data_IF_727088203810
#
_entry.id   IF_727088203810
#
_cell.length_a   1.000
_cell.length_b   1.000
_cell.length_c   1.000
_cell.angle_alpha   90.00
_cell.angle_beta   90.00
_cell.angle_gamma   90.00
#
_symmetry.space_group_name_H-M   'P 1'
#
loop_
_entity.id
_entity.type
_entity.pdbx_description
1 polymer ?
#
# COMPACT_ATOMS: atom_id res chain seq x y z
N UNK A 1 -2.24 9.69 -17.96
CA UNK A 1 -1.69 11.08 -18.03
C UNK A 1 -1.60 11.33 -16.56
N UNK A 2 -0.84 11.73 -15.97
CA UNK A 2 -0.95 11.94 -14.56
C UNK A 2 -0.68 14.13 -14.39
N UNK A 3 -1.48 14.00 -13.15
CA UNK A 3 -1.42 15.51 -13.09
C UNK A 3 -1.73 16.09 -11.70
N UNK A 4 -0.62 16.66 -10.63
CA UNK A 4 -1.06 17.28 -9.70
C UNK A 4 -0.44 17.88 -8.90
N UNK A 5 -0.42 18.04 -7.85
CA UNK A 5 0.65 19.09 -7.33
C UNK A 5 1.51 18.86 -6.16
N UNK A 6 2.95 18.86 -5.83
CA UNK A 6 3.43 18.86 -4.95
C UNK A 6 4.08 19.82 -4.45
N UNK A 7 3.97 20.15 -3.00
CA UNK A 7 4.26 21.38 -2.37
C UNK A 7 5.48 20.79 -1.24
N UNK A 8 6.25 21.47 -0.41
CA UNK A 8 6.73 21.53 0.53
C UNK A 8 7.53 22.83 1.37
N UNK A 9 8.10 22.07 2.64
CA UNK A 9 9.62 22.48 2.98
C UNK A 9 10.34 22.02 3.71
N UNK A 10 11.38 22.99 3.27
CA UNK A 10 12.91 22.34 3.87
C UNK A 10 13.47 23.30 4.69
N UNK A 11 13.55 22.82 6.10
CA UNK A 11 14.23 23.66 7.46
C UNK A 11 15.63 22.69 7.71
N UNK A 12 16.19 23.73 7.76
CA UNK A 12 17.45 23.23 8.21
C UNK A 12 17.93 23.49 9.82
N UNK A 13 18.34 23.70 10.83
CA UNK A 13 18.15 23.50 12.20
C UNK A 13 19.69 23.13 12.66
N UNK A 14 19.97 23.52 13.11
CA UNK A 14 21.57 23.32 14.07
C UNK A 14 21.35 23.83 15.79
N UNK A 15 21.97 22.72 16.77
CA UNK A 15 21.81 22.43 18.00
C UNK A 15 23.49 21.91 18.01
N UNK A 16 24.03 22.97 18.31
CA UNK A 16 25.58 22.51 18.18
C UNK A 16 25.77 21.06 19.25
N UNK A 17 26.40 20.37 18.71
CA UNK A 17 26.95 19.93 17.90
C UNK A 17 26.42 19.38 16.18
N UNK A 18 25.16 19.41 16.54
CA UNK A 18 23.99 18.53 15.68
C UNK A 18 23.66 19.38 14.26
N UNK A 19 23.77 19.27 13.58
CA UNK A 19 23.15 19.63 12.28
C UNK A 19 22.01 18.56 11.90
N UNK A 20 20.15 18.71 11.75
CA UNK A 20 19.67 18.18 11.33
C UNK A 20 18.52 18.89 9.93
N UNK A 21 18.21 18.46 9.44
CA UNK A 21 17.25 18.75 8.12
C UNK A 21 15.71 18.13 8.44
N UNK A 22 14.55 18.84 8.24
CA UNK A 22 13.57 18.80 8.45
C UNK A 22 12.53 19.19 6.95
N UNK A 23 11.99 17.94 6.23
CA UNK A 23 11.34 18.27 5.05
C UNK A 23 9.73 17.69 4.96
N UNK A 24 8.84 19.00 5.19
CA UNK A 24 7.53 18.09 5.19
C UNK A 24 6.95 18.47 3.18
N UNK A 25 6.64 17.35 3.19
CA UNK A 25 5.82 17.12 1.40
C UNK A 25 4.22 16.98 1.69
N UNK A 26 3.83 17.72 0.90
CA UNK A 26 2.14 18.00 0.75
C UNK A 26 2.03 17.66 -0.86
N UNK A 27 1.32 16.51 -0.46
CA UNK A 27 0.75 16.09 -2.19
C UNK A 27 -0.68 16.17 -2.40
N UNK A 28 -1.08 17.25 -3.21
CA UNK A 28 -2.52 17.28 -3.01
C UNK A 28 -2.97 16.79 -4.66
N UNK A 29 -4.54 16.62 -4.72
CA UNK A 29 -4.81 16.53 -6.36
C UNK A 29 -4.10 15.77 -7.25
N UNK A 30 -3.72 14.35 -6.80
CA UNK A 30 -2.79 13.56 -8.08
C UNK A 30 -3.41 12.63 -8.32
N UNK A 31 -3.85 12.82 -9.43
CA UNK A 31 -4.27 11.84 -10.68
C UNK A 31 -3.63 10.88 -11.25
N UNK A 32 -4.03 10.09 -10.95
CA UNK A 32 -3.15 8.41 -11.76
C UNK A 32 -4.07 7.99 -12.49
N UNK A 33 -4.09 8.09 -13.75
CA UNK A 33 -4.45 6.99 -14.94
C UNK A 33 -3.67 6.08 -15.47
N UNK A 34 -4.50 5.13 -16.09
CA UNK A 34 -3.65 3.73 -16.79
C UNK A 34 -2.03 3.79 -16.51
N UNK A 35 -2.10 3.68 -15.47
CA UNK A 35 -0.76 3.42 -15.03
C UNK A 35 -0.46 1.92 -14.92
N UNK A 36 0.00 1.25 -16.10
CA UNK A 36 0.58 0.22 -15.67
C UNK A 36 1.75 -0.70 -15.20
N UNK A 37 1.34 -1.81 -14.59
CA UNK A 37 2.40 -2.91 -14.04
C UNK A 37 2.24 -3.69 -14.28
N UNK A 38 3.74 -4.72 -14.87
CA UNK A 38 3.52 -6.06 -15.22
C UNK A 38 4.55 -7.04 -14.25
N UNK A 39 3.37 -8.06 -13.40
CA UNK A 39 4.23 -8.90 -12.49
C UNK A 39 4.33 -9.88 -13.41
N UNK A 40 4.77 -11.13 -12.38
CA UNK A 40 5.08 -12.34 -12.58
C UNK A 40 3.06 -13.07 -12.21
N UNK A 41 2.49 -12.31 -11.56
CA UNK A 41 0.92 -12.57 -10.99
C UNK A 41 0.06 -11.95 -11.75
N UNK A 42 0.29 -10.95 -12.51
CA UNK A 42 -0.93 -10.32 -13.41
C UNK A 42 -0.11 -8.96 -13.75
N UNK A 43 -0.92 -8.79 -14.90
CA UNK A 43 -0.76 -7.11 -15.63
C UNK A 43 -1.80 -6.54 -15.49
N UNK A 44 -1.38 -5.32 -14.36
CA UNK A 44 -2.26 -4.31 -13.97
C UNK A 44 -2.22 -3.10 -14.06
N UNK A 45 -3.22 -2.65 -14.64
CA UNK A 45 -3.49 -1.45 -14.67
C UNK A 45 -4.45 -0.39 -13.79
N UNK A 46 -4.37 0.47 -13.25
CA UNK A 46 -4.72 1.23 -11.82
C UNK A 46 -4.67 2.53 -12.44
N UNK A 47 -6.32 3.13 -11.65
CA UNK A 47 -6.49 4.32 -12.29
C UNK A 47 -6.94 4.59 -10.22
N UNK A 48 -6.25 5.83 -9.66
CA UNK A 48 -7.21 6.48 -8.91
C UNK A 48 -6.47 8.02 -8.88
N UNK A 49 -7.30 9.00 -7.71
CA UNK A 49 -6.69 9.91 -7.06
C UNK A 49 -5.96 9.63 -5.33
N UNK A 50 -4.91 10.78 -5.56
CA UNK A 50 -3.91 10.53 -4.27
C UNK A 50 -3.58 11.64 -3.95
N UNK A 51 -3.70 11.87 -2.46
CA UNK A 51 -3.26 13.19 -1.78
C UNK A 51 -2.68 12.77 -0.32
N UNK A 52 -1.91 13.20 0.09
CA UNK A 52 -1.32 13.24 1.32
C UNK A 52 -0.09 13.57 2.14
N UNK A 53 0.79 13.68 3.00
CA UNK A 53 1.28 14.41 3.84
C UNK A 53 3.11 13.51 4.36
N UNK A 54 3.72 13.79 4.00
CA UNK A 54 5.17 13.32 4.41
C UNK A 54 6.06 13.93 5.24
N UNK A 55 6.20 13.74 6.54
CA UNK A 55 7.27 14.40 7.48
C UNK A 55 8.89 13.71 7.78
N UNK A 56 9.96 14.05 7.18
CA UNK A 56 10.88 13.83 7.49
C UNK A 56 11.96 14.51 8.53
N UNK A 57 12.74 13.79 9.02
CA UNK A 57 13.98 14.25 9.55
C UNK A 57 15.38 13.87 9.14
N UNK A 58 16.22 14.31 8.99
CA UNK A 58 17.22 13.85 8.62
C UNK A 58 18.42 14.37 9.69
N UNK A 59 19.26 13.43 10.32
CA UNK A 59 20.29 14.17 10.89
C UNK A 59 21.56 13.89 10.28
N UNK A 60 22.10 15.07 9.49
CA UNK A 60 23.60 15.20 9.22
C UNK A 60 24.75 15.22 9.77
N UNK A 61 25.03 13.95 9.83
CA UNK A 61 26.46 14.25 10.58
C UNK A 61 27.63 14.37 10.16
N UNK A 62 29.03 14.80 10.65
CA UNK A 62 29.70 15.50 9.98
C UNK A 62 30.33 14.01 9.30
N UNK A 63 30.12 12.58 9.80
CA UNK A 63 30.73 11.62 8.77
C UNK A 63 29.53 11.30 8.06
N UNK A 64 29.59 10.77 6.50
CA UNK A 64 28.30 10.10 5.62
C UNK A 64 27.88 8.78 5.98
N UNK A 65 28.77 8.05 6.94
CA UNK A 65 28.33 6.83 7.38
C UNK A 65 27.08 7.01 8.40
N UNK A 66 26.68 8.07 9.24
CA UNK A 66 25.99 8.02 10.25
C UNK A 66 24.51 8.84 10.01
N UNK A 67 24.22 8.99 8.45
CA UNK A 67 23.00 9.36 7.97
C UNK A 67 21.61 8.78 8.80
N UNK A 68 20.89 9.30 9.64
CA UNK A 68 19.74 8.56 10.37
C UNK A 68 18.50 9.20 9.53
N UNK A 69 17.97 8.92 8.64
CA UNK A 69 16.85 9.30 7.89
C UNK A 69 15.36 8.96 9.00
N UNK A 70 14.34 9.93 9.61
CA UNK A 70 13.04 9.11 10.26
C UNK A 70 12.35 10.04 9.21
N UNK A 71 11.43 9.30 8.96
CA UNK A 71 10.17 9.61 8.23
C UNK A 71 8.57 9.11 8.73
N UNK A 72 7.48 9.42 8.57
CA UNK A 72 6.40 9.31 8.97
C UNK A 72 5.32 10.03 7.68
N UNK A 73 4.26 8.94 7.50
CA UNK A 73 3.16 10.28 6.70
C UNK A 73 1.92 9.44 6.42
N UNK A 74 1.12 10.35 5.87
CA UNK A 74 -0.25 9.63 5.42
C UNK A 74 -0.69 9.43 3.96
N UNK A 75 -1.51 8.83 3.48
CA UNK A 75 -1.38 8.93 1.98
C UNK A 75 -3.16 8.43 2.00
N UNK A 76 -4.11 8.94 1.41
CA UNK A 76 -5.04 9.21 1.43
C UNK A 76 -5.03 8.59 -0.33
N UNK A 77 -5.89 7.65 -0.83
CA UNK A 77 -6.30 7.46 -2.05
C UNK A 77 -7.89 7.17 -2.09
N UNK A 78 -8.23 7.94 -3.87
CA UNK A 78 -10.05 7.90 -3.56
C UNK A 78 -9.83 7.56 -4.96
N UNK A 79 -11.32 7.04 -5.55
CA UNK A 79 -11.43 6.17 -6.08
C UNK A 79 -10.51 5.12 -7.24
N UNK A 80 -10.34 4.18 -6.04
CA UNK A 80 -9.33 3.38 -6.65
C UNK A 80 -9.70 2.26 -7.74
N UNK A 81 -9.26 2.15 -9.03
CA UNK A 81 -9.63 0.97 -9.67
C UNK A 81 -8.66 0.44 -9.83
N UNK A 82 -8.25 -1.29 -10.33
CA UNK A 82 -6.82 -1.93 -10.04
C UNK A 82 -7.60 -3.44 -11.08
N UNK A 83 -7.39 -3.33 -12.22
CA UNK A 83 -8.21 -4.02 -13.69
C UNK A 83 -6.50 -4.87 -13.43
N UNK A 84 -7.11 -6.49 -13.35
CA UNK A 84 -5.95 -7.61 -13.78
C UNK A 84 -6.40 -8.81 -15.21
N UNK A 85 -5.29 -8.11 -15.65
CA UNK A 85 -5.25 -9.14 -16.85
C UNK A 85 -4.39 -10.55 -16.44
N UNK A 86 -4.62 -11.47 -17.08
CA UNK A 86 -3.98 -12.49 -16.62
C UNK A 86 -4.07 -13.10 -15.26
N UNK A 87 -4.66 -13.12 -14.75
CA UNK A 87 -4.59 -13.33 -13.32
C UNK A 87 -5.13 -14.32 -12.77
N UNK A 88 -4.74 -15.10 -12.07
CA UNK A 88 -5.86 -16.05 -10.94
C UNK A 88 -7.11 -15.58 -10.25
N UNK A 89 -7.63 -14.28 -10.36
CA UNK A 89 -8.15 -13.56 -9.89
C UNK A 89 -9.83 -13.50 -10.82
N UNK A 90 -9.47 -13.92 -11.89
CA UNK A 90 -10.42 -14.21 -13.17
C UNK A 90 -10.74 -15.60 -13.09
N UNK A 91 -10.49 -16.82 -12.43
CA UNK A 91 -10.85 -17.77 -12.00
C UNK A 91 -12.20 -17.75 -10.96
N UNK A 92 -12.05 -16.21 -9.95
CA UNK A 92 -12.35 -15.99 -8.77
C UNK A 92 -13.62 -15.19 -9.08
N UNK A 93 -13.79 -14.64 -10.40
CA UNK A 93 -14.54 -13.56 -11.17
C UNK A 93 -14.60 -11.81 -10.04
N UNK A 94 -12.99 -11.70 -10.41
CA UNK A 94 -13.00 -10.62 -9.93
C UNK A 94 -12.05 -9.50 -10.84
N UNK A 95 -12.79 -9.41 -11.85
CA UNK A 95 -11.71 -8.65 -13.09
C UNK A 95 -11.25 -7.49 -12.68
N UNK A 96 -12.14 -6.75 -11.62
CA UNK A 96 -11.55 -5.38 -11.22
C UNK A 96 -11.12 -5.38 -9.70
N UNK A 97 -10.73 -5.24 -9.32
CA UNK A 97 -10.85 -4.77 -7.65
C UNK A 97 -11.17 -2.99 -7.31
N UNK A 98 -12.19 -2.47 -6.84
CA UNK A 98 -12.48 -1.23 -6.80
C UNK A 98 -12.69 -0.97 -5.17
N UNK A 99 -11.49 0.08 -4.69
CA UNK A 99 -12.16 0.83 -3.26
C UNK A 99 -12.46 2.41 -3.56
N UNK A 100 -13.32 2.62 -3.08
CA UNK A 100 -13.78 3.91 -3.00
C UNK A 100 -12.66 4.69 -2.25
N UNK A 101 -12.06 3.95 -0.72
CA UNK A 101 -10.94 5.27 0.14
C UNK A 101 -10.11 3.88 0.40
N UNK A 102 -8.73 4.14 0.42
CA UNK A 102 -7.60 3.90 1.31
C UNK A 102 -7.07 4.32 1.47
N UNK A 103 -6.98 4.04 3.03
CA UNK A 103 -5.85 5.02 3.86
C UNK A 103 -4.71 4.51 4.34
N UNK A 104 -3.14 5.09 3.60
CA UNK A 104 -2.08 4.46 4.14
C UNK A 104 -1.72 5.07 4.99
N UNK A 105 -0.83 4.65 6.31
CA UNK A 105 -0.20 5.40 7.48
C UNK A 105 1.30 4.40 7.37
N UNK A 106 2.85 5.28 7.48
CA UNK A 106 3.52 4.78 7.51
C UNK A 106 4.66 5.71 8.25
N UNK A 107 5.84 4.36 8.83
CA UNK A 107 6.58 5.26 9.01
C UNK A 107 8.06 4.80 7.70
N UNK A 108 9.23 5.62 7.85
CA UNK A 108 10.41 5.57 6.99
C UNK A 108 11.30 5.52 8.10
N UNK A 109 12.52 4.83 8.09
CA UNK A 109 13.71 4.52 8.79
C UNK A 109 14.62 4.37 7.48
N UNK A 110 15.59 5.12 7.02
CA UNK A 110 16.20 5.04 6.04
C UNK A 110 15.65 4.47 4.46
N UNK A 111 16.19 3.08 4.29
CA UNK A 111 15.55 2.89 3.19
C UNK A 111 13.99 1.60 3.16
N UNK A 112 13.87 1.65 4.46
CA UNK A 112 12.89 0.95 5.13
C UNK A 112 11.18 1.51 5.38
N UNK A 113 10.44 1.51 4.53
CA UNK A 113 9.27 1.84 5.28
C UNK A 113 8.16 1.05 5.77
N UNK A 114 7.91 1.27 6.79
CA UNK A 114 6.68 0.49 7.88
C UNK A 114 5.51 0.77 7.60
N UNK A 115 4.91 -0.30 7.06
CA UNK A 115 3.20 0.26 6.89
C UNK A 115 2.69 -0.41 8.04
N UNK A 116 2.46 1.16 8.84
CA UNK A 116 1.19 0.73 9.93
C UNK A 116 0.35 0.62 9.95
N UNK A 117 -0.42 0.98 9.11
CA UNK A 117 -2.13 0.91 8.69
C UNK A 117 -2.35 1.06 7.28
N UNK A 118 -2.74 -0.10 7.00
CA UNK A 118 -3.41 0.09 4.93
C UNK A 118 -4.86 -0.16 5.36
N UNK A 119 -5.74 0.33 5.22
CA UNK A 119 -7.31 0.73 5.17
C UNK A 119 -7.88 0.61 4.06
N UNK A 120 -8.04 -0.24 3.03
CA UNK A 120 -9.05 -0.28 1.58
C UNK A 120 -10.45 -0.77 2.34
N UNK A 121 -11.41 0.70 1.76
CA UNK A 121 -12.65 0.36 1.57
C UNK A 121 -13.64 -0.05 -0.08
N UNK A 122 -14.30 -1.15 -0.24
CA UNK A 122 -14.92 -1.36 -1.21
C UNK A 122 -15.98 -1.59 -1.32
N UNK A 123 -16.73 -1.43 -2.33
CA UNK A 123 -18.19 -2.05 -2.26
C UNK A 123 -18.44 -3.76 -2.07
N UNK A 124 -17.65 -4.95 -2.15
CA UNK A 124 -17.47 -5.67 -2.54
C UNK A 124 -16.70 -6.64 -1.27
N UNK A 125 -15.43 -5.71 -0.87
CA UNK A 125 -14.24 -6.54 -0.35
C UNK A 125 -13.94 -4.96 0.57
N UNK A 126 -13.59 -5.27 1.73
CA UNK A 126 -12.60 -4.39 2.35
C UNK A 126 -10.97 -4.76 2.75
N UNK A 127 -10.32 -4.45 2.84
CA UNK A 127 -8.33 -4.30 2.77
C UNK A 127 -7.96 -3.88 4.20
N UNK A 128 -7.53 -5.17 5.04
CA UNK A 128 -6.79 -4.84 6.09
C UNK A 128 -5.50 -4.98 5.54
N UNK A 129 -4.13 -3.94 5.67
CA UNK A 129 -2.22 -4.61 5.57
C UNK A 129 -1.39 -3.91 6.64
N UNK A 130 -0.66 -4.25 6.58
CA UNK A 130 0.32 -3.70 7.45
C UNK A 130 1.77 -4.46 7.42
N UNK A 131 2.71 -4.04 7.33
CA UNK A 131 4.30 -4.80 7.12
C UNK A 131 5.40 -3.69 6.59
N UNK A 132 5.83 -4.01 6.20
CA UNK A 132 7.39 -3.75 5.73
C UNK A 132 7.61 -3.71 4.56
N UNK A 133 8.64 -2.94 3.55
CA UNK A 133 8.46 -2.55 2.27
C UNK A 133 10.58 -2.14 2.23
N UNK A 134 10.97 -2.85 2.01
CA UNK A 134 12.83 -2.35 1.98
C UNK A 134 12.79 -2.01 0.58
N UNK A 135 12.94 -0.34 0.39
CA UNK A 135 13.16 -0.11 -0.93
C UNK A 135 14.79 -0.27 -1.78
N UNK A 136 14.50 -1.33 -2.54
CA UNK A 136 15.46 -1.31 -3.53
C UNK A 136 16.16 -0.76 -4.41
N UNK A 137 17.48 -0.57 -4.74
CA UNK A 137 18.11 -0.49 -6.19
C UNK A 137 18.28 -1.63 -7.05
N UNK A 138 17.95 -1.46 -8.10
CA UNK A 138 17.04 -0.86 -9.02
C UNK A 138 15.28 -1.01 -7.98
N UNK A 139 14.43 -0.10 -8.14
CA UNK A 139 13.07 -0.31 -7.75
C UNK A 139 12.13 -1.81 -7.53
N UNK A 140 12.65 -2.22 -8.61
CA UNK A 140 12.23 -3.16 -9.22
C UNK A 140 12.49 -4.80 -7.84
N UNK A 141 13.69 -4.44 -7.49
CA UNK A 141 13.85 -5.34 -6.12
C UNK A 141 13.84 -4.96 -4.98
N UNK A 142 12.81 -4.18 -4.96
CA UNK A 142 12.23 -3.83 -3.31
C UNK A 142 11.24 -4.70 -2.92
N UNK A 143 11.80 -5.49 -1.97
CA UNK A 143 11.32 -6.76 -0.88
C UNK A 143 10.00 -5.83 -0.35
N UNK A 144 8.91 -7.07 -0.52
CA UNK A 144 7.82 -7.08 0.29
C UNK A 144 7.54 -8.15 1.32
N UNK A 145 7.03 -7.75 2.71
CA UNK A 145 6.64 -8.64 3.34
C UNK A 145 5.34 -7.51 4.42
N UNK A 146 4.31 -7.97 3.63
CA UNK A 146 2.99 -7.53 4.17
C UNK A 146 1.94 -8.32 4.44
N UNK A 147 1.40 -7.98 5.67
CA UNK A 147 0.38 -9.49 6.03
C UNK A 147 -0.93 -8.02 5.76
N UNK A 148 -2.13 -8.94 5.50
CA UNK A 148 -3.14 -8.61 5.63
C UNK A 148 -4.66 -10.04 5.92
N UNK A 149 -5.77 -8.65 5.82
CA UNK A 149 -7.28 -9.45 5.93
C UNK A 149 -7.72 -8.67 5.06
N UNK A 150 -8.69 -9.88 4.21
CA UNK A 150 -9.80 -9.67 3.35
C UNK A 150 -11.07 -10.19 4.17
N UNK A 151 -11.92 -8.87 4.09
CA UNK A 151 -13.54 -8.62 4.80
C UNK A 151 -14.01 -8.64 3.75
N UNK A 152 -14.39 -10.13 2.93
CA UNK A 152 -15.94 -9.78 2.12
C UNK A 152 -17.19 -9.19 2.64
N UNK A 153 -17.63 -8.38 2.07
CA UNK A 153 -19.29 -8.11 2.16
C UNK A 153 -20.00 -9.26 2.55
N UNK A 154 -21.10 -8.84 3.47
CA UNK A 154 -22.35 -10.07 4.14
C UNK A 154 -22.82 -10.34 2.53
N UNK A 155 -23.27 -9.71 1.13
CA UNK A 155 -23.87 -9.97 0.02
C UNK A 155 -22.60 -11.10 -0.31
N UNK A 156 -21.71 -10.79 -0.67
CA UNK A 156 -20.79 -11.57 -1.94
C UNK A 156 -20.83 -13.05 -1.05
N UNK A 157 -20.76 -13.10 0.55
CA UNK A 157 -20.21 -13.93 0.85
C UNK A 157 -21.99 -15.24 0.96
N UNK A 158 -23.09 -14.40 1.02
CA UNK A 158 -24.84 -15.03 0.61
C UNK A 158 -24.63 -15.77 -0.42
N UNK A 159 -23.86 -15.32 -1.44
CA UNK A 159 -23.94 -16.17 -3.05
C UNK A 159 -23.61 -17.79 -2.20
N UNK A 160 -22.62 -17.71 -1.35
CA UNK A 160 -22.18 -18.79 -0.48
C UNK A 160 -22.58 -19.73 -0.09
N UNK A 161 -23.40 -19.20 0.87
CA UNK A 161 -24.00 -19.63 2.11
C UNK A 161 -24.90 -21.11 1.96
N UNK A 162 -25.51 -21.01 0.81
CA UNK A 162 -26.57 -21.65 0.15
C UNK A 162 -26.09 -23.60 0.11
N UNK A 163 -24.47 -23.45 0.23
CA UNK A 163 -23.43 -24.57 -0.06
C UNK A 163 -23.39 -25.40 0.73
N UNK A 164 -23.47 -26.32 1.54
CA UNK A 164 -23.87 -27.11 2.65
C UNK A 164 -22.46 -27.33 2.99
N UNK A 165 -21.43 -27.66 2.04
CA UNK A 165 -20.04 -28.45 2.20
C UNK A 165 -18.92 -26.82 2.94
N UNK A 166 -19.29 -25.81 2.64
CA UNK A 166 -18.79 -24.39 2.82
C UNK A 166 -18.96 -23.70 3.51
N UNK A 167 -20.34 -23.67 4.54
CA UNK A 167 -21.19 -22.86 5.34
C UNK A 167 -20.60 -22.85 6.95
N UNK A 168 -19.31 -23.54 7.41
CA UNK A 168 -18.60 -23.55 8.46
C UNK A 168 -17.70 -22.46 8.26
N UNK A 169 -16.99 -22.56 6.68
CA UNK A 169 -15.66 -22.00 6.54
C UNK A 169 -16.62 -20.36 6.09
N UNK A 170 -17.66 -20.31 5.35
CA UNK A 170 -18.16 -19.12 4.87
C UNK A 170 -18.69 -18.24 6.28
N UNK A 171 -18.94 -18.91 7.75
CA UNK A 171 -19.45 -18.50 9.25
C UNK A 171 -17.84 -17.77 10.04
N UNK A 172 -16.83 -18.38 9.50
CA UNK A 172 -15.43 -18.30 10.12
C UNK A 172 -14.91 -16.74 9.09
N UNK A 173 -15.29 -16.94 7.99
CA UNK A 173 -14.71 -15.83 7.20
C UNK A 173 -15.52 -14.67 7.34
N UNK A 174 -16.65 -14.45 7.32
CA UNK A 174 -17.55 -13.59 8.44
C UNK A 174 -17.09 -12.89 9.27
N UNK A 175 -16.53 -13.73 10.74
CA UNK A 175 -16.02 -13.39 11.39
C UNK A 175 -14.60 -12.58 11.52
N UNK A 176 -13.38 -13.34 10.85
CA UNK A 176 -12.26 -13.22 11.04
C UNK A 176 -11.32 -12.58 9.65
N UNK A 177 -12.23 -13.10 8.42
CA UNK A 177 -12.06 -12.76 7.12
C UNK A 177 -10.58 -13.16 6.73
N UNK A 178 -10.33 -13.31 5.54
CA UNK A 178 -9.07 -14.05 5.02
C UNK A 178 -7.77 -13.87 4.87
N UNK A 179 -7.04 -14.17 6.10
CA UNK A 179 -5.97 -13.73 6.28
C UNK A 179 -4.94 -13.82 4.80
N UNK A 180 -4.01 -13.51 4.68
CA UNK A 180 -3.18 -13.35 3.16
C UNK A 180 -1.61 -12.79 3.47
N UNK A 181 -0.87 -13.33 3.15
CA UNK A 181 0.17 -12.38 2.62
C UNK A 181 1.23 -12.18 1.59
N UNK A 182 2.12 -11.13 1.79
CA UNK A 182 2.48 -10.35 0.28
C UNK A 182 4.25 -10.38 0.81
N UNK A 183 4.98 -11.88 -0.28
CA UNK A 183 6.13 -11.57 0.23
C UNK A 183 7.55 -11.78 -1.64
N UNK A 184 8.56 -11.16 -1.13
CA UNK A 184 9.57 -11.75 -2.63
C UNK A 184 9.55 -10.18 -2.53
N UNK A 185 9.40 -9.81 -4.18
CA UNK A 185 10.15 -8.98 -4.70
C UNK A 185 8.70 -8.45 -5.28
N UNK A 186 8.87 -6.44 -5.51
CA UNK A 186 7.95 -5.98 -6.73
C UNK A 186 8.18 -6.45 -7.97
N UNK A 187 9.17 -7.35 -8.27
CA UNK A 187 9.51 -7.82 -9.97
C UNK A 187 8.80 -9.28 -9.73
N UNK A 188 8.71 -9.82 -8.32
CA UNK A 188 8.52 -11.65 -8.45
C UNK A 188 8.04 -11.48 -6.81
N UNK A 189 6.78 -11.05 -6.90
CA UNK A 189 5.71 -11.18 -5.29
C UNK A 189 4.96 -12.35 -5.28
N UNK A 190 5.21 -12.76 -3.97
CA UNK A 190 4.19 -13.98 -3.84
C UNK A 190 3.03 -14.02 -2.73
N UNK A 191 2.18 -14.50 -3.35
CA UNK A 191 0.59 -14.10 -2.22
C UNK A 191 0.67 -15.57 -1.78
N UNK A 192 0.44 -15.87 -0.33
CA UNK A 192 0.25 -16.59 0.35
C UNK A 192 -0.97 -16.61 1.07
N UNK A 193 -1.86 -17.44 1.61
CA UNK A 193 -2.96 -17.69 2.39
C UNK A 193 -3.24 -18.43 3.46
#
# INVERSE_FOLDING_TARGET
FHQGSVKGSLKLNRIDPLLFSQLNLFVSKVYVSDFRYKTSLADITLECELEGEYKQVEALPKNKSDKKISGQGTIFIQNFSAKMKDSLFNVLNLPAVDFTTIKLEFTQSEKRVTITQCIAKGSIINVKLKGMVDIGSPLQNTRLNLTGIVLPDSPYLAKFANTASIKSVVKNISRQGIGFTIKGTLKHPEIGI
#
